data_IF_599586142514
#
_entry.id   IF_599586142514
#
_cell.length_a   1.000
_cell.length_b   1.000
_cell.length_c   1.000
_cell.angle_alpha   90.00
_cell.angle_beta   90.00
_cell.angle_gamma   90.00
#
_symmetry.space_group_name_H-M   'P 1'
#
loop_
_entity.id
_entity.type
_entity.pdbx_description
1 polymer ?
#
# COMPACT_ATOMS: atom_id res chain seq x y z
N UNK A 1 32.38 9.28 13.32
CA UNK A 1 30.90 9.32 13.17
C UNK A 1 30.67 9.89 11.88
N UNK A 2 29.69 9.39 11.69
CA UNK A 2 28.98 10.42 10.51
C UNK A 2 28.09 11.76 11.41
N UNK A 3 27.95 12.93 10.66
CA UNK A 3 27.30 14.15 10.82
C UNK A 3 25.89 13.79 10.85
N UNK A 4 25.22 14.12 11.95
CA UNK A 4 23.51 14.37 11.96
C UNK A 4 23.06 14.99 10.29
N UNK A 5 22.09 14.82 10.16
CA UNK A 5 21.78 15.77 8.72
C UNK A 5 20.00 15.34 8.72
N UNK A 6 19.57 16.00 8.57
CA UNK A 6 18.17 16.26 8.16
C UNK A 6 17.60 15.45 6.81
N UNK A 7 16.43 14.29 6.98
CA UNK A 7 16.31 13.43 5.73
C UNK A 7 15.83 14.48 4.53
N UNK A 8 16.06 14.32 3.57
CA UNK A 8 15.45 15.03 2.27
C UNK A 8 13.89 14.20 2.31
N UNK A 9 13.14 15.09 2.01
CA UNK A 9 11.49 14.98 1.32
C UNK A 9 11.72 13.39 0.99
N UNK A 10 10.44 13.22 1.34
CA UNK A 10 10.51 11.76 0.77
C UNK A 10 9.11 11.09 0.51
N UNK A 11 8.77 10.35 -0.54
CA UNK A 11 7.71 9.92 -0.93
C UNK A 11 6.95 9.13 0.15
N UNK A 12 5.51 9.15 0.05
CA UNK A 12 4.89 8.31 0.74
C UNK A 12 3.98 7.38 -0.20
N UNK A 13 4.77 5.85 -0.31
CA UNK A 13 4.14 4.82 -0.82
C UNK A 13 3.47 3.44 0.12
N UNK A 14 2.28 3.19 -0.18
CA UNK A 14 1.25 2.41 0.86
C UNK A 14 1.45 0.88 -0.31
N UNK A 15 2.29 -0.01 0.47
CA UNK A 15 1.23 -1.66 -0.57
C UNK A 15 0.23 -2.13 0.76
N UNK A 16 -0.50 -2.42 -0.16
CA UNK A 16 -2.00 -2.72 0.44
C UNK A 16 -2.15 -4.60 0.33
N UNK A 17 -2.73 -5.43 0.88
CA UNK A 17 -2.86 -6.45 0.61
C UNK A 17 -4.03 -7.60 0.98
N UNK A 18 -5.18 -8.01 0.28
CA UNK A 18 -6.27 -8.32 0.66
C UNK A 18 -6.72 -9.67 -0.66
N UNK A 19 -7.91 -10.36 0.53
CA UNK A 19 -7.82 -11.38 -0.54
C UNK A 19 -9.38 -10.65 -1.26
N UNK A 20 -9.85 -9.70 -0.63
CA UNK A 20 -10.83 -8.86 -0.90
C UNK A 20 -10.74 -7.69 -1.71
N UNK A 21 -11.16 -7.80 -3.05
CA UNK A 21 -11.24 -5.92 -4.08
C UNK A 21 -11.52 -4.96 -3.22
N UNK A 22 -13.13 -5.18 -2.72
CA UNK A 22 -13.35 -3.89 -2.09
C UNK A 22 -12.72 -3.29 -1.08
N UNK A 23 -12.28 -3.92 0.00
CA UNK A 23 -11.51 -3.30 0.56
C UNK A 23 -10.16 -2.35 -0.14
N UNK A 24 -9.83 -2.33 -1.00
CA UNK A 24 -8.52 -1.49 -1.79
C UNK A 24 -9.36 -0.30 -2.33
N UNK A 25 -10.91 0.15 -2.79
CA UNK A 25 -11.31 1.30 -2.55
C UNK A 25 -11.18 1.45 -1.20
N UNK A 26 -11.93 0.84 -0.29
CA UNK A 26 -12.52 1.47 1.17
C UNK A 26 -10.82 2.02 1.52
N UNK A 27 -10.25 1.23 1.51
CA UNK A 27 -8.67 1.71 2.14
C UNK A 27 -8.18 2.67 1.46
N UNK A 28 -8.26 3.07 -0.26
CA UNK A 28 -7.61 4.27 -0.60
C UNK A 28 -8.28 5.80 -0.04
N UNK A 29 -9.50 5.37 -0.02
CA UNK A 29 -10.72 6.68 0.49
C UNK A 29 -10.30 7.43 2.18
N UNK A 30 -10.34 6.20 2.47
CA UNK A 30 -9.30 6.50 4.03
C UNK A 30 -8.46 6.97 3.98
N UNK A 31 -6.96 6.42 3.45
CA UNK A 31 -5.44 7.33 2.84
C UNK A 31 -5.93 7.90 2.32
N UNK A 32 -6.67 8.81 1.72
CA UNK A 32 -6.68 9.89 0.64
C UNK A 32 -6.95 11.01 1.98
N UNK A 33 -8.11 10.61 2.16
CA UNK A 33 -8.56 11.57 3.54
C UNK A 33 -7.51 11.96 5.13
N UNK A 34 -6.33 10.98 5.01
CA UNK A 34 -5.23 11.60 5.60
C UNK A 34 -4.43 11.81 5.35
N UNK A 35 -3.75 11.49 4.06
CA UNK A 35 -2.52 11.99 3.22
C UNK A 35 -2.87 12.47 2.11
N UNK A 36 -3.89 13.15 1.99
CA UNK A 36 -3.78 13.71 0.31
C UNK A 36 -4.07 13.47 -0.64
N UNK A 37 -3.79 13.66 -1.61
CA UNK A 37 -4.10 13.32 -3.41
C UNK A 37 -2.91 11.83 -3.76
N UNK A 38 -4.07 11.00 -3.92
CA UNK A 38 -3.41 10.14 -5.08
C UNK A 38 -2.64 10.20 -6.28
N UNK A 39 -1.58 10.04 -6.40
CA UNK A 39 -0.69 10.48 -7.44
C UNK A 39 -0.30 9.36 -7.97
N UNK A 40 -0.49 7.80 -7.76
CA UNK A 40 0.01 6.60 -8.47
C UNK A 40 -0.79 5.40 -7.92
N UNK A 41 -1.38 4.98 -8.77
CA UNK A 41 -2.10 3.59 -8.27
C UNK A 41 -2.14 2.39 -9.62
N UNK A 42 -1.60 0.86 -8.98
CA UNK A 42 -0.72 0.35 -9.34
C UNK A 42 -2.75 -0.80 -10.05
N UNK A 43 -2.03 -1.43 -10.77
CA UNK A 43 -2.94 -2.75 -11.17
C UNK A 43 -2.96 -3.55 -9.77
N UNK A 44 -4.06 -4.12 -10.03
CA UNK A 44 -4.11 -5.27 -8.92
C UNK A 44 -3.58 -6.58 -9.16
N UNK A 45 -2.23 -6.64 -8.58
CA UNK A 45 -0.87 -7.80 -8.85
C UNK A 45 -1.48 -9.00 -7.60
N UNK A 46 -1.38 -10.30 -8.14
CA UNK A 46 -1.70 -11.28 -7.38
C UNK A 46 -0.65 -11.57 -6.36
N UNK A 47 -0.68 -11.83 -5.25
CA UNK A 47 0.05 -11.96 -4.03
C UNK A 47 0.28 -13.81 -3.75
N UNK A 48 1.06 -14.40 -4.78
CA UNK A 48 1.28 -16.11 -4.74
C UNK A 48 2.35 -16.35 -3.72
N UNK A 49 3.41 -15.21 -3.66
CA UNK A 49 5.00 -15.59 -3.35
C UNK A 49 4.91 -16.12 -2.59
N UNK A 50 4.08 -16.45 -1.09
CA UNK A 50 4.02 -16.95 0.41
C UNK A 50 2.46 -17.46 0.23
N UNK A 51 2.58 -18.44 1.13
CA UNK A 51 1.47 -19.10 1.67
C UNK A 51 1.36 -18.71 3.55
N UNK A 52 1.85 -18.02 4.21
CA UNK A 52 1.65 -17.67 5.42
C UNK A 52 0.59 -16.57 5.77
N UNK A 53 0.19 -16.21 4.92
CA UNK A 53 -1.33 -15.30 5.13
C UNK A 53 -2.54 -16.36 5.53
N UNK A 54 -2.70 -17.39 4.36
CA UNK A 54 -3.56 -17.87 4.24
C UNK A 54 -4.47 -18.52 5.55
N UNK A 55 -4.01 -18.72 6.49
CA UNK A 55 -4.78 -19.11 7.81
C UNK A 55 -5.47 -18.20 8.46
N UNK A 56 -5.12 -16.50 7.86
CA UNK A 56 -5.91 -15.59 8.58
C UNK A 56 -6.53 -15.04 7.83
N UNK A 57 -6.17 -14.37 6.34
CA UNK A 57 -6.70 -13.15 5.21
C UNK A 57 -7.93 -13.63 4.61
N UNK A 58 -7.76 -15.16 4.05
CA UNK A 58 -8.33 -16.11 2.97
C UNK A 58 -6.90 -16.32 2.16
N UNK A 59 -7.46 -17.01 0.82
CA UNK A 59 -6.78 -17.48 -0.12
C UNK A 59 -6.73 -16.35 -1.60
N UNK A 60 -5.97 -16.62 -2.55
CA UNK A 60 -6.02 -15.94 -3.36
C UNK A 60 -5.75 -14.30 -3.13
N UNK A 61 -5.42 -13.70 -2.50
CA UNK A 61 -4.19 -12.67 -1.56
C UNK A 61 -3.89 -11.85 -2.90
N UNK A 62 -4.09 -10.61 -3.47
CA UNK A 62 -4.12 -9.18 -4.34
C UNK A 62 -3.30 -8.18 -3.46
N UNK A 63 -2.65 -7.72 -4.31
CA UNK A 63 -1.81 -6.02 -3.61
C UNK A 63 -1.63 -5.45 -4.46
N UNK A 64 -1.98 -4.15 -3.94
CA UNK A 64 -1.88 -3.01 -4.96
C UNK A 64 -1.32 -1.87 -4.32
N UNK A 65 -0.56 -1.21 -4.82
CA UNK A 65 0.10 -0.34 -4.56
C UNK A 65 -0.36 1.37 -5.20
N UNK A 66 -0.08 2.17 -4.16
CA UNK A 66 -0.86 3.76 -4.14
C UNK A 66 0.14 4.47 -3.68
N UNK A 67 0.45 5.92 -3.90
CA UNK A 67 1.62 7.12 -3.73
C UNK A 67 0.95 7.83 -3.65
N UNK A 68 1.12 8.98 -2.66
CA UNK A 68 0.84 10.83 -2.59
C UNK A 68 1.79 11.59 -3.11
N UNK A 69 0.72 12.63 -3.47
CA UNK A 69 1.78 14.15 -3.99
C UNK A 69 2.07 14.82 -2.69
N UNK A 70 3.64 15.02 -3.36
CA UNK A 70 4.51 15.73 -2.16
C UNK A 70 3.84 16.79 -2.30
#
# INVERSE_FOLDING_TARGET
>A
MGKVKEPLPVKLVVGMISGEESLFEQAEKKLTQKFGLVDFTSSLLPFNCTDYYKNKMQVNLKRKFISFTN
#
